data_IF_374269814731
#
_entry.id   IF_374269814731
#
_cell.length_a   1.000
_cell.length_b   1.000
_cell.length_c   1.000
_cell.angle_alpha   90.00
_cell.angle_beta   90.00
_cell.angle_gamma   90.00
#
_symmetry.space_group_name_H-M   'P 1'
#
loop_
_entity.id
_entity.type
_entity.pdbx_description
1 polymer ?
#
# COMPACT_ATOMS: atom_id res chain seq x y z
N UNK A 1 -23.86 -24.30 8.92
CA UNK A 1 -24.39 -23.22 7.79
C UNK A 1 -24.73 -22.07 8.37
N UNK A 2 -24.15 -21.39 7.99
CA UNK A 2 -24.20 -19.72 8.73
C UNK A 2 -24.78 -19.05 7.69
N UNK A 3 -26.31 -18.33 7.69
CA UNK A 3 -27.72 -18.21 6.81
C UNK A 3 -27.08 -17.24 5.58
N UNK A 4 -27.71 -17.23 4.49
CA UNK A 4 -27.57 -16.00 3.74
C UNK A 4 -28.08 -14.73 4.01
N UNK A 5 -28.90 -14.50 5.21
CA UNK A 5 -29.51 -13.47 5.85
C UNK A 5 -27.73 -12.46 6.55
N UNK A 6 -26.73 -13.47 7.16
CA UNK A 6 -25.86 -12.22 7.78
C UNK A 6 -24.76 -11.91 6.53
N UNK A 7 -24.58 -12.27 5.38
CA UNK A 7 -23.98 -11.69 4.06
C UNK A 7 -25.04 -10.45 3.72
N UNK A 8 -26.37 -10.35 4.14
CA UNK A 8 -27.22 -9.09 3.44
C UNK A 8 -26.71 -7.73 4.33
N UNK A 9 -26.06 -7.65 5.44
CA UNK A 9 -25.79 -6.82 6.26
C UNK A 9 -24.87 -5.86 5.89
N UNK A 10 -23.47 -6.18 4.97
CA UNK A 10 -22.38 -5.93 5.15
C UNK A 10 -21.95 -4.86 3.84
N UNK A 11 -23.00 -3.86 3.85
CA UNK A 11 -22.82 -2.80 3.54
C UNK A 11 -24.03 -2.21 2.75
N UNK A 12 -24.87 -2.03 3.76
CA UNK A 12 -26.55 -1.22 2.94
C UNK A 12 -26.36 -0.12 4.30
N UNK A 13 -26.18 0.23 5.19
CA UNK A 13 -25.58 0.99 6.15
C UNK A 13 -24.45 1.81 6.11
N UNK A 14 -24.33 2.85 5.17
CA UNK A 14 -23.24 3.64 5.27
C UNK A 14 -22.36 4.69 6.11
N UNK A 15 -21.07 5.01 6.02
CA UNK A 15 -20.52 5.33 7.62
C UNK A 15 -20.70 6.92 7.77
N UNK A 16 -20.87 6.96 8.97
CA UNK A 16 -20.80 8.13 9.27
C UNK A 16 -19.97 8.91 9.71
N UNK A 17 -19.42 10.41 9.33
CA UNK A 17 -18.48 11.23 9.27
C UNK A 17 -17.33 10.76 10.07
N UNK A 18 -17.38 10.79 11.27
CA UNK A 18 -16.73 10.20 12.57
C UNK A 18 -16.04 8.90 12.18
N UNK A 19 -16.80 7.59 11.51
CA UNK A 19 -16.04 6.65 11.22
C UNK A 19 -15.45 7.02 10.26
N UNK A 20 -16.00 7.43 9.10
CA UNK A 20 -15.19 8.32 7.94
C UNK A 20 -13.76 8.52 8.24
N UNK A 21 -13.66 9.43 9.15
CA UNK A 21 -12.62 10.00 9.57
C UNK A 21 -11.27 9.11 10.41
N UNK A 22 -11.87 7.88 11.03
CA UNK A 22 -11.37 6.78 11.39
C UNK A 22 -10.67 5.80 9.96
N UNK A 23 -10.94 5.71 9.49
CA UNK A 23 -11.26 4.79 8.14
C UNK A 23 -9.94 5.49 7.22
N UNK A 24 -10.48 6.58 7.02
CA UNK A 24 -9.54 7.27 5.83
C UNK A 24 -8.29 7.99 6.55
N UNK A 25 -8.14 8.52 7.38
CA UNK A 25 -7.41 9.42 8.51
C UNK A 25 -7.89 11.21 8.08
N UNK A 26 -8.82 11.24 7.46
CA UNK A 26 -8.58 12.19 6.86
C UNK A 26 -9.49 13.25 8.01
N UNK A 27 -8.91 14.30 8.45
CA UNK A 27 -10.15 15.31 9.44
C UNK A 27 -11.06 15.90 9.18
N UNK A 28 -12.33 15.27 9.52
CA UNK A 28 -13.36 15.51 9.67
C UNK A 28 -13.58 17.54 8.97
N UNK A 29 -13.16 18.28 9.39
CA UNK A 29 -12.97 19.48 8.41
C UNK A 29 -12.35 19.54 6.75
N UNK A 30 -11.86 18.81 6.88
CA UNK A 30 -11.13 18.19 5.57
C UNK A 30 -12.59 17.31 4.50
N UNK A 31 -12.66 16.21 5.36
CA UNK A 31 -14.13 15.74 4.96
C UNK A 31 -14.92 16.50 4.47
N UNK A 32 -15.35 17.39 5.55
CA UNK A 32 -16.35 18.28 4.69
C UNK A 32 -16.02 19.03 3.44
N UNK A 33 -14.77 19.61 4.12
CA UNK A 33 -14.29 20.96 2.71
C UNK A 33 -14.44 19.79 1.18
N UNK A 34 -14.36 18.75 1.30
CA UNK A 34 -14.26 18.09 0.04
C UNK A 34 -15.74 17.87 -0.34
N UNK A 35 -16.93 17.93 0.45
CA UNK A 35 -17.97 17.63 0.66
C UNK A 35 -18.75 18.84 -0.55
N UNK A 36 -18.28 19.89 0.21
CA UNK A 36 -19.20 21.32 0.10
C UNK A 36 -18.10 22.37 -1.39
N UNK A 37 -19.12 23.04 -2.05
CA UNK A 37 -18.31 23.97 -2.81
C UNK A 37 -18.49 25.54 -2.50
N UNK A 38 -17.47 26.23 -2.30
CA UNK A 38 -17.56 27.75 -2.35
C UNK A 38 -16.54 27.96 -1.17
N UNK A 39 -16.12 28.99 -0.45
CA UNK A 39 -15.25 29.27 0.56
C UNK A 39 -14.47 28.24 1.19
N UNK A 40 -12.94 28.06 0.62
CA UNK A 40 -12.24 26.50 1.21
C UNK A 40 -12.94 25.41 0.61
N UNK A 41 -13.90 24.75 0.16
CA UNK A 41 -14.35 24.32 -0.20
C UNK A 41 -13.90 23.51 -1.74
N UNK A 42 -14.06 22.24 -1.87
CA UNK A 42 -14.02 22.02 -3.51
C UNK A 42 -15.13 21.37 -4.01
N UNK A 43 -15.97 20.71 -3.28
CA UNK A 43 -16.77 20.29 -3.61
C UNK A 43 -16.86 19.13 -4.68
N UNK A 44 -16.13 18.04 -4.48
CA UNK A 44 -15.71 17.02 -4.83
C UNK A 44 -16.49 15.97 -5.20
N UNK A 45 -17.23 15.61 -3.22
CA UNK A 45 -18.29 14.46 -3.65
C UNK A 45 -19.13 14.97 -2.70
N UNK A 46 -20.49 14.07 -3.44
CA UNK A 46 -21.99 14.84 -2.88
C UNK A 46 -22.48 13.42 -2.12
N UNK A 47 -21.99 13.15 -0.91
CA UNK A 47 -22.63 11.72 0.22
C UNK A 47 -24.12 12.26 0.23
N UNK A 48 -24.83 10.60 0.36
CA UNK A 48 -26.16 10.80 0.50
C UNK A 48 -26.54 11.00 2.17
N UNK A 49 -27.87 12.13 1.96
CA UNK A 49 -28.06 12.35 3.32
C UNK A 49 -29.16 11.50 3.68
N UNK A 50 -29.73 11.49 4.96
CA UNK A 50 -30.83 10.50 5.65
C UNK A 50 -32.12 11.53 5.46
N UNK A 51 -32.71 10.98 5.92
CA UNK A 51 -34.07 11.57 6.10
C UNK A 51 -34.40 13.24 7.19
N UNK A 52 -33.05 13.20 8.03
CA UNK A 52 -32.66 13.84 9.42
C UNK A 52 -31.63 14.30 9.43
N UNK A 53 -31.06 14.71 7.62
CA UNK A 53 -30.38 15.66 7.75
C UNK A 53 -28.64 15.26 7.66
N UNK A 54 -28.50 14.01 8.30
CA UNK A 54 -27.32 13.67 8.34
C UNK A 54 -26.38 12.87 7.34
N UNK A 55 -25.08 12.95 7.10
CA UNK A 55 -24.32 12.65 5.45
C UNK A 55 -24.18 11.16 6.16
N UNK A 56 -24.34 10.18 5.02
CA UNK A 56 -23.74 9.12 5.13
C UNK A 56 -23.32 8.48 3.83
N UNK A 57 -22.10 8.14 4.09
CA UNK A 57 -20.90 7.53 2.96
C UNK A 57 -20.83 6.15 2.60
N UNK A 58 -20.93 6.28 1.30
CA UNK A 58 -20.66 5.03 0.66
C UNK A 58 -19.40 4.49 0.73
N UNK A 59 -18.91 3.01 -0.30
CA UNK A 59 -18.14 2.75 -0.13
C UNK A 59 -16.99 3.64 -1.13
N UNK A 60 -17.78 3.91 -2.20
CA UNK A 60 -16.95 4.38 -2.91
C UNK A 60 -16.70 6.06 -2.31
N UNK A 61 -17.46 6.63 -2.03
CA UNK A 61 -17.01 7.86 -1.04
C UNK A 61 -16.00 7.43 0.05
N UNK A 62 -15.90 6.65 0.54
CA UNK A 62 -14.16 6.19 1.20
C UNK A 62 -13.49 6.41 0.12
N UNK A 63 -13.37 5.57 -0.88
CA UNK A 63 -11.87 5.66 -1.87
C UNK A 63 -11.96 6.86 -2.50
N UNK A 64 -12.97 7.87 -2.48
CA UNK A 64 -12.41 9.24 -3.37
C UNK A 64 -11.59 10.00 -1.94
N UNK A 65 -12.75 9.55 -0.44
CA UNK A 65 -11.46 10.43 1.00
C UNK A 65 -10.10 10.25 1.21
N UNK A 66 -10.15 8.58 0.79
CA UNK A 66 -8.50 8.05 1.31
C UNK A 66 -7.98 8.19 0.79
N UNK A 67 -8.07 8.44 -0.93
CA UNK A 67 -7.08 8.96 -2.13
C UNK A 67 -6.83 10.59 -1.98
N UNK A 68 -8.01 11.51 -1.22
CA UNK A 68 -7.28 12.72 -0.92
C UNK A 68 -6.56 12.68 0.13
N UNK A 69 -6.85 12.11 1.28
CA UNK A 69 -6.13 12.17 2.42
C UNK A 69 -4.34 11.70 1.98
N UNK A 70 -4.36 10.66 0.68
CA UNK A 70 -3.46 10.06 0.46
C UNK A 70 -2.39 11.34 -0.33
N UNK A 71 -2.94 12.02 -0.99
CA UNK A 71 -2.62 13.23 -1.62
C UNK A 71 -2.43 14.73 -0.41
N UNK A 72 -3.17 14.79 0.50
CA UNK A 72 -2.67 15.37 1.53
C UNK A 72 -2.09 15.33 2.12
N UNK A 73 -1.50 13.69 2.60
CA UNK A 73 -0.11 13.46 3.31
C UNK A 73 1.10 13.77 2.60
N UNK A 74 0.90 14.01 0.84
CA UNK A 74 1.63 14.37 0.25
C UNK A 74 1.80 15.71 0.20
N UNK A 75 1.44 16.78 1.10
CA UNK A 75 1.42 17.62 1.20
C UNK A 75 1.10 18.89 -0.25
N UNK A 76 0.09 18.12 -0.50
CA UNK A 76 -0.82 18.85 -1.53
C UNK A 76 -1.57 19.72 -0.84
N UNK A 77 -2.67 20.68 -1.51
CA UNK A 77 -3.53 21.64 -0.75
C UNK A 77 -4.78 20.90 -1.40
N UNK A 78 -6.14 21.21 -0.86
CA UNK A 78 -7.18 20.45 -0.85
C UNK A 78 -8.20 21.23 -2.76
N UNK A 79 -7.03 22.38 -3.22
CA UNK A 79 -7.55 22.81 -4.87
C UNK A 79 -6.34 22.55 -5.62
N UNK A 80 -5.41 21.70 -5.15
CA UNK A 80 -4.30 21.03 -5.86
C UNK A 80 -4.72 19.54 -6.07
N UNK A 81 -5.34 18.92 -5.01
CA UNK A 81 -6.06 17.38 -5.04
C UNK A 81 -7.21 17.95 -6.13
N UNK A 82 -8.06 18.70 -6.10
CA UNK A 82 -9.31 19.13 -6.93
C UNK A 82 -8.38 18.87 -8.70
N UNK A 83 -7.53 19.28 -8.77
CA UNK A 83 -7.05 19.28 -9.78
C UNK A 83 -6.51 18.39 -10.28
N UNK A 84 -5.30 17.10 -9.39
CA UNK A 84 -5.43 16.08 -9.79
C UNK A 84 -6.31 14.90 -10.37
N UNK A 85 -7.92 15.32 -9.29
CA UNK A 85 -8.53 14.12 -9.77
C UNK A 85 -9.54 14.66 -10.97
N UNK A 86 -9.47 16.23 -11.60
CA UNK A 86 -9.56 16.96 -12.53
C UNK A 86 -9.38 16.04 -13.67
N UNK A 87 -7.62 16.17 -13.45
CA UNK A 87 -6.87 15.52 -14.49
C UNK A 87 -7.03 13.74 -14.77
N UNK A 88 -7.07 12.68 -13.50
CA UNK A 88 -7.85 11.51 -13.95
C UNK A 88 -9.10 11.27 -14.44
N UNK A 89 -9.69 13.03 -15.06
CA UNK A 89 -11.17 12.42 -15.13
C UNK A 89 -11.83 12.03 -13.95
N UNK A 90 -11.30 12.21 -12.30
CA UNK A 90 -12.54 11.72 -12.03
C UNK A 90 -12.02 10.13 -11.36
N UNK A 91 -11.15 9.55 -11.97
CA UNK A 91 -10.99 8.25 -11.56
C UNK A 91 -10.46 7.71 -10.48
N UNK A 92 -10.89 7.84 -9.60
CA UNK A 92 -10.47 7.34 -7.95
C UNK A 92 -9.66 6.33 -8.04
N UNK A 93 -10.17 5.29 -8.76
CA UNK A 93 -9.19 4.22 -8.67
C UNK A 93 -7.98 3.61 -9.31
N UNK A 94 -7.74 4.49 -10.64
CA UNK A 94 -6.28 4.68 -10.85
C UNK A 94 -5.03 5.55 -10.34
N UNK A 95 -5.92 7.43 -9.20
CA UNK A 95 -5.20 7.37 -8.08
C UNK A 95 -4.52 6.55 -7.20
N UNK A 96 -5.99 5.54 -6.49
CA UNK A 96 -5.16 4.55 -5.89
C UNK A 96 -4.00 3.68 -6.23
N UNK A 97 -4.38 3.01 -7.84
CA UNK A 97 -3.83 2.21 -8.41
C UNK A 97 -2.10 2.37 -8.27
N UNK A 98 -1.94 3.51 -8.67
CA UNK A 98 -0.47 4.04 -8.54
C UNK A 98 -0.08 4.35 -6.79
N UNK A 99 -0.98 4.76 -5.94
CA UNK A 99 -0.75 4.26 -4.51
C UNK A 99 -0.15 3.48 -4.10
N UNK A 100 -0.68 2.00 -4.78
CA UNK A 100 -0.52 0.61 -4.60
C UNK A 100 0.99 0.25 -5.43
N UNK A 101 0.99 1.02 -6.63
CA UNK A 101 2.47 0.76 -7.36
C UNK A 101 3.86 0.89 -6.34
N UNK A 102 3.70 1.93 -6.02
CA UNK A 102 4.59 3.15 -5.31
C UNK A 102 4.89 2.29 -4.21
N UNK A 103 3.62 1.98 -2.96
CA UNK A 103 4.05 1.04 -1.52
C UNK A 103 4.59 0.07 -1.94
N UNK A 104 4.15 -0.46 -2.85
CA UNK A 104 5.09 -1.99 -3.62
C UNK A 104 6.24 -1.65 -3.50
N UNK A 105 6.81 -0.72 -4.42
CA UNK A 105 8.19 -0.41 -4.46
C UNK A 105 8.84 0.11 -3.29
N UNK A 106 8.20 0.45 -2.42
CA UNK A 106 8.90 1.34 -1.51
C UNK A 106 8.81 0.06 -0.33
N UNK A 107 7.99 -0.82 -0.08
CA UNK A 107 8.12 -2.26 0.49
C UNK A 107 9.08 -3.22 0.05
N UNK A 108 9.27 -3.20 -1.21
CA UNK A 108 10.24 -4.14 -1.37
C UNK A 108 11.68 -3.40 -0.90
N UNK A 109 11.95 -2.30 -1.54
CA UNK A 109 13.17 -1.69 -1.29
C UNK A 109 13.51 -1.35 0.26
N UNK A 110 12.39 -1.40 1.32
CA UNK A 110 12.41 -1.34 2.31
C UNK A 110 12.71 -2.98 3.13
N UNK A 111 11.91 -4.21 2.63
CA UNK A 111 12.36 -5.52 3.12
C UNK A 111 14.07 -5.75 2.77
N UNK A 112 14.84 -5.34 1.45
CA UNK A 112 15.89 -5.67 0.77
C UNK A 112 16.55 -4.62 1.62
N UNK A 113 16.84 -3.66 2.26
CA UNK A 113 17.06 -2.43 3.39
C UNK A 113 17.40 -3.56 4.46
N UNK A 114 16.10 -4.60 5.27
CA UNK A 114 16.19 -5.07 6.17
C UNK A 114 17.10 -6.10 6.27
N UNK A 115 16.90 -6.82 5.27
CA UNK A 115 17.92 -8.10 4.87
C UNK A 115 18.87 -7.86 4.87
N UNK A 116 19.57 -7.03 4.22
CA UNK A 116 21.07 -6.35 4.15
C UNK A 116 21.66 -6.26 5.78
N UNK A 117 20.81 -5.39 6.77
CA UNK A 117 20.63 -5.01 7.61
C UNK A 117 21.34 -6.70 8.84
N UNK A 118 20.08 -7.28 8.80
CA UNK A 118 20.16 -8.98 9.47
C UNK A 118 21.39 -9.39 8.96
N UNK A 119 22.03 -9.81 7.80
CA UNK A 119 22.96 -10.26 6.84
C UNK A 119 24.41 -9.57 8.02
N UNK A 120 24.49 -8.64 7.35
CA UNK A 120 25.59 -7.82 8.24
C UNK A 120 25.52 -8.16 9.58
N UNK A 121 24.71 -8.21 10.19
CA UNK A 121 24.01 -8.56 11.81
C UNK A 121 24.73 -10.11 12.30
N UNK A 122 24.86 -10.51 11.21
CA UNK A 122 25.02 -12.37 11.17
C UNK A 122 26.68 -12.31 10.44
N UNK A 123 27.03 -11.34 10.16
CA UNK A 123 28.30 -11.93 9.26
C UNK A 123 29.49 -12.68 9.43
N UNK A 124 29.70 -12.78 11.35
CA UNK A 124 30.10 -13.91 11.70
C UNK A 124 29.89 -15.28 11.79
N UNK A 125 28.56 -15.69 11.89
CA UNK A 125 27.76 -17.08 12.02
C UNK A 125 27.06 -17.54 10.68
N UNK A 126 27.91 -17.96 9.88
CA UNK A 126 27.24 -18.42 9.02
C UNK A 126 26.48 -19.46 8.58
N UNK A 127 25.92 -20.08 10.28
CA UNK A 127 24.98 -20.62 10.01
C UNK A 127 23.56 -19.75 10.65
N UNK A 128 23.42 -18.94 11.16
CA UNK A 128 22.67 -17.71 11.08
C UNK A 128 22.24 -16.83 9.51
N UNK A 129 23.22 -16.97 8.67
CA UNK A 129 23.73 -16.56 7.15
C UNK A 129 22.85 -17.49 6.91
N UNK A 130 22.52 -19.12 6.70
CA UNK A 130 21.91 -19.75 5.74
C UNK A 130 20.66 -20.06 6.62
N UNK A 131 19.91 -19.58 7.42
CA UNK A 131 19.11 -19.87 8.12
C UNK A 131 18.52 -18.33 6.85
N UNK A 132 18.93 -17.49 7.41
CA UNK A 132 18.40 -15.93 6.61
C UNK A 132 18.02 -16.34 5.00
N UNK A 133 19.11 -16.40 4.06
CA UNK A 133 19.29 -17.16 2.96
C UNK A 133 17.44 -17.96 2.89
N UNK A 134 17.57 -19.16 3.25
CA UNK A 134 16.76 -20.14 3.46
C UNK A 134 15.30 -19.45 3.94
N UNK A 135 14.83 -18.49 4.65
CA UNK A 135 14.01 -17.82 4.88
C UNK A 135 13.41 -16.17 3.81
N UNK A 136 14.06 -15.83 3.34
CA UNK A 136 14.06 -14.95 1.86
C UNK A 136 13.48 -16.09 0.90
N UNK A 137 13.85 -16.73 0.48
CA UNK A 137 14.02 -18.11 -0.72
C UNK A 137 12.78 -18.09 -0.09
N UNK A 138 12.08 -19.00 0.86
CA UNK A 138 10.57 -19.30 1.03
C UNK A 138 9.85 -18.27 1.20
N UNK A 139 10.14 -17.09 1.67
CA UNK A 139 9.20 -15.84 1.13
C UNK A 139 8.93 -15.72 0.11
N UNK A 140 10.04 -15.22 -0.66
CA UNK A 140 9.55 -14.70 -2.19
C UNK A 140 8.78 -16.29 -3.21
N UNK A 141 9.38 -17.54 -2.67
CA UNK A 141 8.45 -18.55 -3.44
C UNK A 141 6.76 -17.97 -2.53
N UNK A 142 6.78 -18.05 -1.90
CA UNK A 142 5.40 -17.64 -1.42
C UNK A 142 4.56 -17.21 -1.78
N UNK A 143 5.03 -15.70 -2.59
CA UNK A 143 4.45 -14.37 -3.16
C UNK A 143 4.34 -14.30 -4.93
N UNK A 144 5.35 -15.26 -5.58
CA UNK A 144 6.09 -15.55 -6.88
C UNK A 144 4.80 -16.23 -7.48
N UNK A 145 3.58 -15.58 -7.86
CA UNK A 145 2.27 -16.13 -8.42
C UNK A 145 2.91 -16.76 -9.58
N UNK A 146 3.72 -16.54 -10.38
CA UNK A 146 4.15 -17.30 -11.54
C UNK A 146 5.77 -17.56 -11.58
N UNK A 147 6.54 -17.17 -10.93
CA UNK A 147 8.00 -16.80 -10.98
C UNK A 147 8.75 -18.04 -10.56
N UNK A 148 9.98 -18.43 -11.32
CA UNK A 148 10.13 -20.02 -10.80
C UNK A 148 11.80 -19.68 -9.69
N UNK A 149 12.34 -20.59 -9.31
CA UNK A 149 13.42 -20.18 -8.16
C UNK A 149 14.32 -19.18 -8.94
N UNK A 150 14.46 -19.15 -10.06
CA UNK A 150 15.95 -18.30 -10.42
C UNK A 150 15.30 -16.47 -9.87
N UNK A 151 13.87 -16.06 -10.02
CA UNK A 151 13.63 -14.40 -9.69
C UNK A 151 13.80 -14.51 -8.36
N UNK A 152 14.07 -15.11 -7.33
CA UNK A 152 14.05 -15.10 -6.02
C UNK A 152 15.66 -14.91 -5.29
N UNK A 153 16.81 -16.08 -6.60
CA UNK A 153 18.14 -15.46 -6.46
C UNK A 153 18.39 -14.03 -6.96
N UNK A 154 17.79 -13.94 -7.97
CA UNK A 154 18.28 -11.81 -8.72
C UNK A 154 17.86 -10.77 -7.76
N UNK A 155 17.27 -11.09 -6.59
CA UNK A 155 16.70 -10.10 -5.59
C UNK A 155 18.52 -9.17 -5.32
N UNK A 156 17.91 -8.14 -4.64
CA UNK A 156 19.35 -7.34 -4.63
C UNK A 156 20.16 -7.23 -3.01
N UNK A 157 19.43 -7.99 -2.65
CA UNK A 157 20.39 -8.71 -1.14
C UNK A 157 20.70 -10.12 -1.34
N UNK A 158 20.10 -10.80 -2.02
CA UNK A 158 20.97 -11.94 -1.94
C UNK A 158 22.63 -12.35 -2.83
N UNK A 159 22.91 -10.88 -3.71
CA UNK A 159 24.28 -10.72 -3.74
C UNK A 159 25.02 -10.61 -2.58
N UNK A 160 25.23 -9.71 -1.35
CA UNK A 160 25.46 -9.48 -0.32
C UNK A 160 25.32 -10.83 0.49
N UNK A 161 24.43 -11.63 0.68
CA UNK A 161 24.28 -13.30 1.18
C UNK A 161 25.47 -13.90 0.90
N UNK A 162 25.42 -14.07 -0.50
CA UNK A 162 26.59 -14.93 -0.91
C UNK A 162 27.59 -14.84 -0.98
N UNK A 163 27.82 -13.50 -0.97
CA UNK A 163 29.40 -12.58 -0.95
C UNK A 163 30.00 -13.07 1.09
N UNK A 164 29.19 -13.09 1.56
CA UNK A 164 29.32 -13.02 3.39
C UNK A 164 29.27 -14.29 3.69
N UNK A 165 28.77 -15.23 2.97
CA UNK A 165 28.59 -16.58 2.82
C UNK A 165 29.78 -17.59 2.59
N UNK A 166 30.64 -17.30 1.14
CA UNK A 166 31.48 -17.88 0.54
C UNK A 166 32.58 -16.95 0.40
N UNK A 167 32.47 -15.71 0.55
CA UNK A 167 33.04 -14.76 0.20
C UNK A 167 33.48 -14.33 -1.71
N UNK A 168 33.91 -13.26 -1.47
CA UNK A 168 34.19 -12.11 -2.70
C UNK A 168 34.21 -12.73 -4.03
N UNK A 169 33.14 -12.48 -4.86
CA UNK A 169 32.93 -12.75 -6.16
C UNK A 169 32.61 -14.58 -5.98
N UNK A 170 31.67 -14.91 -5.20
CA UNK A 170 31.37 -16.09 -5.16
C UNK A 170 29.03 -15.66 -5.51
N UNK A 171 29.33 -15.06 -5.97
CA UNK A 171 27.58 -14.54 -6.28
C UNK A 171 27.71 -14.47 -7.96
N UNK A 172 28.69 -13.51 -8.69
CA UNK A 172 28.85 -13.90 -10.05
C UNK A 172 29.58 -15.49 -10.42
N UNK A 173 29.92 -16.21 -9.58
CA UNK A 173 30.66 -17.66 -9.98
C UNK A 173 28.95 -18.55 -9.66
N UNK A 174 28.06 -18.39 -9.00
CA UNK A 174 26.83 -19.41 -8.65
C UNK A 174 26.01 -18.94 -9.92
N UNK A 175 25.47 -17.34 -9.99
CA UNK A 175 24.73 -16.94 -10.64
C UNK A 175 25.52 -17.54 -12.60
N UNK A 176 26.54 -17.38 -12.75
CA UNK A 176 27.05 -18.02 -14.37
C UNK A 176 27.23 -19.24 -14.77
N UNK A 177 26.13 -19.94 -13.64
CA UNK A 177 26.11 -21.25 -13.72
C UNK A 177 24.53 -21.70 -13.50
N UNK A 178 23.83 -20.80 -13.47
CA UNK A 178 22.12 -21.02 -13.66
C UNK A 178 21.50 -20.51 -14.95
#
# INVERSE_FOLDING_TARGET
>A
MKSRRQRKKLGQAGWKISEVERLTGLSRRDIQRVCYQGEGGIGLLSPKETKWGYRVYSAQDLKVLYAVSLLRERGKTLPQVKREFERVHSDVDAILDEQVELLREEIEKSVSRYHKALALGHAKDRRALERLFRHIVAFELTFAEDAGTDSALDLPEMELLVELMYGPGSYEGIRGLL
#
